data_IF_819307466204
#
_entry.id   IF_819307466204
#
_cell.length_a   1.000
_cell.length_b   1.000
_cell.length_c   1.000
_cell.angle_alpha   90.00
_cell.angle_beta   90.00
_cell.angle_gamma   90.00
#
_symmetry.space_group_name_H-M   'P 1'
#
loop_
_entity.id
_entity.type
_entity.pdbx_description
1 polymer ?
#
# COMPACT_ATOMS: atom_id res chain seq x y z
N UNK A 1 20.27 -2.87 13.27
CA UNK A 1 18.70 -2.21 12.92
C UNK A 1 19.39 -1.28 11.68
N UNK A 2 18.42 -1.26 10.81
CA UNK A 2 17.87 -0.64 9.58
C UNK A 2 17.90 1.02 9.58
N UNK A 3 18.49 2.00 8.91
CA UNK A 3 18.31 3.45 9.48
C UNK A 3 16.73 3.71 8.93
N UNK A 4 16.28 4.59 9.54
CA UNK A 4 14.70 5.22 8.94
C UNK A 4 15.05 6.09 7.93
N UNK A 5 15.03 5.36 6.65
CA UNK A 5 15.07 6.31 5.76
C UNK A 5 14.35 7.90 5.28
N UNK A 6 12.84 7.02 5.73
CA UNK A 6 11.66 8.17 5.69
C UNK A 6 11.70 9.29 6.65
N UNK A 7 12.12 9.16 8.24
CA UNK A 7 12.39 9.94 8.64
C UNK A 7 10.90 11.05 8.83
N UNK A 8 9.59 10.48 8.75
CA UNK A 8 8.36 10.77 8.64
C UNK A 8 8.23 11.98 7.65
N UNK A 9 8.94 12.05 6.74
CA UNK A 9 9.12 13.25 5.58
C UNK A 9 7.91 12.52 4.38
N UNK A 10 6.71 12.73 4.69
CA UNK A 10 5.50 12.24 3.86
C UNK A 10 5.30 13.57 2.73
N UNK A 11 6.16 14.23 2.48
CA UNK A 11 5.82 14.71 1.40
C UNK A 11 6.45 14.31 -0.28
N UNK A 12 6.50 14.40 -1.58
CA UNK A 12 7.87 13.47 -2.15
C UNK A 12 7.17 14.76 -3.27
N UNK A 13 8.26 14.67 -4.52
CA UNK A 13 8.25 15.84 -5.45
C UNK A 13 8.14 14.92 -6.48
N UNK A 14 8.32 13.60 -6.62
CA UNK A 14 7.90 13.27 -7.94
C UNK A 14 7.28 11.86 -7.45
N UNK A 15 6.25 11.64 -8.32
CA UNK A 15 5.66 10.28 -8.62
C UNK A 15 6.84 8.77 -7.91
N UNK A 16 6.39 7.65 -7.42
CA UNK A 16 7.45 6.61 -7.10
C UNK A 16 8.45 6.90 -6.24
N UNK A 17 8.73 8.08 -5.49
CA UNK A 17 9.57 8.18 -4.76
C UNK A 17 9.63 8.01 -3.12
N UNK A 18 8.09 8.00 -2.38
CA UNK A 18 7.89 7.44 -1.24
C UNK A 18 6.48 7.12 -1.50
N UNK A 19 5.96 5.90 -0.68
CA UNK A 19 4.84 5.35 -0.92
C UNK A 19 4.73 5.04 1.13
N UNK A 20 3.34 5.19 1.04
CA UNK A 20 2.77 4.57 2.48
C UNK A 20 1.58 3.35 2.54
N UNK A 21 1.58 2.71 3.13
CA UNK A 21 1.34 1.45 3.18
C UNK A 21 0.20 1.83 4.71
N UNK A 22 -0.59 1.53 4.84
CA UNK A 22 -1.96 0.88 5.94
C UNK A 22 -2.82 -0.76 5.67
N UNK A 23 -2.78 -0.88 6.51
CA UNK A 23 -3.75 -2.03 6.98
C UNK A 23 -4.60 -2.13 7.98
N UNK A 24 -5.79 -2.23 7.43
CA UNK A 24 -7.04 -2.42 8.48
C UNK A 24 -8.19 -3.18 8.10
N UNK A 25 -9.40 -3.32 8.36
CA UNK A 25 -10.61 -4.29 8.08
C UNK A 25 -11.49 -2.82 7.33
N UNK A 26 -12.19 -3.24 6.97
CA UNK A 26 -13.80 -2.50 6.48
C UNK A 26 -15.27 -3.52 6.10
N UNK A 27 -15.92 -2.16 6.35
CA UNK A 27 -16.95 -3.63 5.96
C UNK A 27 -17.74 -3.43 4.60
N UNK A 28 -18.47 -4.35 3.78
CA UNK A 28 -18.74 -4.51 2.73
C UNK A 28 -19.90 -5.61 2.64
N UNK A 29 -20.49 -5.36 1.66
CA UNK A 29 -21.79 -6.20 1.30
C UNK A 29 -21.16 -8.07 1.38
N UNK A 30 -19.88 -8.29 1.86
CA UNK A 30 -19.89 -9.72 1.64
C UNK A 30 -19.26 -9.58 3.51
N UNK A 31 -19.19 -8.79 4.08
CA UNK A 31 -18.96 -8.82 5.50
C UNK A 31 -17.83 -8.23 5.92
N UNK A 32 -17.42 -8.16 6.78
CA UNK A 32 -16.01 -7.62 7.15
C UNK A 32 -14.87 -8.20 6.04
N UNK A 33 -13.76 -6.95 5.86
CA UNK A 33 -12.53 -7.76 4.99
C UNK A 33 -11.41 -7.40 5.63
N UNK A 34 -10.20 -7.93 5.55
CA UNK A 34 -8.79 -7.03 5.88
C UNK A 34 -9.07 -6.37 4.56
N UNK A 35 -8.03 -4.71 4.39
CA UNK A 35 -7.52 -4.92 3.22
C UNK A 35 -5.90 -3.87 3.83
N UNK A 36 -5.28 -4.41 2.76
CA UNK A 36 -3.79 -4.04 2.15
C UNK A 36 -3.91 -2.61 1.28
N UNK A 37 -3.22 -1.24 1.61
CA UNK A 37 -3.21 -0.24 0.66
C UNK A 37 -2.11 0.13 0.65
N UNK A 38 -1.60 0.06 -0.33
CA UNK A 38 -0.32 1.17 -0.91
C UNK A 38 -0.68 2.56 -1.87
N UNK A 39 -0.40 3.67 -1.13
CA UNK A 39 -0.45 5.00 -1.60
C UNK A 39 0.79 5.34 -2.06
N UNK A 40 0.76 6.17 -3.50
CA UNK A 40 1.96 6.95 -3.59
C UNK A 40 1.68 8.24 -3.05
N UNK A 41 2.98 9.00 -2.29
CA UNK A 41 2.81 10.16 -1.16
C UNK A 41 2.50 11.29 -2.24
N UNK A 42 3.25 11.61 -3.83
CA UNK A 42 3.07 12.51 -4.94
C UNK A 42 1.39 12.35 -5.43
N UNK A 43 1.26 11.11 -5.90
CA UNK A 43 0.06 11.60 -6.73
C UNK A 43 -1.03 11.05 -5.99
N UNK A 44 -1.28 11.18 -4.42
CA UNK A 44 -2.48 10.59 -3.81
C UNK A 44 -2.91 9.14 -4.14
N UNK A 45 -2.37 8.50 -4.90
CA UNK A 45 -3.08 7.57 -5.55
C UNK A 45 -3.18 5.92 -4.98
N UNK A 46 -4.01 5.29 -4.70
CA UNK A 46 -3.43 3.92 -4.62
C UNK A 46 -3.07 2.87 -5.89
N UNK A 47 -1.66 2.62 -5.38
CA UNK A 47 -1.18 2.09 -6.38
C UNK A 47 -1.10 0.63 -5.91
N UNK A 48 -1.42 0.18 -4.69
CA UNK A 48 -1.41 -1.36 -4.71
C UNK A 48 -2.12 -1.53 -3.81
N UNK A 49 -3.60 -2.58 -3.90
CA UNK A 49 -4.15 -3.44 -2.81
C UNK A 49 -4.37 -3.82 -3.01
N UNK A 50 -4.95 -5.17 -1.65
CA UNK A 50 -5.68 -6.53 -1.89
C UNK A 50 -6.41 -6.82 -0.42
N UNK A 51 -7.77 -7.64 -0.52
CA UNK A 51 -8.58 -7.56 0.13
C UNK A 51 -9.13 -9.07 0.46
N UNK A 52 -8.60 -9.64 1.52
CA UNK A 52 -9.17 -10.91 2.39
C UNK A 52 -9.93 -11.23 3.16
N UNK A 53 -11.20 -12.09 3.41
CA UNK A 53 -11.16 -12.18 4.92
C UNK A 53 -10.63 -12.83 6.16
N UNK A 54 -9.30 -12.76 5.78
CA UNK A 54 -8.59 -13.31 7.07
C UNK A 54 -7.24 -12.34 7.17
N UNK A 55 -6.59 -12.22 7.87
CA UNK A 55 -5.55 -11.49 8.44
C UNK A 55 -4.08 -12.55 7.91
N UNK A 56 -3.85 -12.16 6.49
CA UNK A 56 -2.77 -12.95 6.23
C UNK A 56 -1.72 -11.70 5.81
N UNK A 57 -0.05 -12.70 5.61
CA UNK A 57 0.93 -12.12 5.01
C UNK A 57 0.48 -12.36 3.40
N UNK A 58 0.27 -12.78 2.84
CA UNK A 58 -0.19 -12.71 1.57
C UNK A 58 -0.80 -11.62 1.15
N UNK A 59 -2.06 -10.92 1.67
CA UNK A 59 -2.95 -9.80 1.75
C UNK A 59 -2.13 -8.59 1.08
N UNK A 60 -0.75 -9.14 2.32
CA UNK A 60 0.24 -7.37 2.66
C UNK A 60 1.17 -7.75 1.38
N UNK A 61 1.40 -8.37 0.89
CA UNK A 61 2.54 -8.81 -0.01
C UNK A 61 1.81 -8.76 -1.42
N UNK A 62 0.42 -8.92 -1.72
CA UNK A 62 -0.18 -9.10 -2.99
C UNK A 62 -0.12 -7.14 -3.16
N UNK A 63 -0.46 -6.50 -2.28
CA UNK A 63 -0.73 -5.26 -2.53
C UNK A 63 0.25 -4.45 -2.85
N UNK A 64 1.59 -4.77 -2.08
CA UNK A 64 3.14 -4.33 -2.39
C UNK A 64 2.91 -4.77 -3.54
N UNK A 65 3.37 -6.02 -3.82
CA UNK A 65 3.68 -6.38 -5.54
C UNK A 65 3.05 -5.77 -6.74
N UNK A 66 1.58 -5.71 -6.56
CA UNK A 66 0.41 -4.69 -7.34
C UNK A 66 1.53 -3.31 -7.39
N UNK A 67 1.81 -2.58 -6.13
CA UNK A 67 2.62 -1.13 -6.52
C UNK A 67 3.66 -1.13 -7.04
N UNK A 68 4.59 -2.58 -7.03
CA UNK A 68 5.65 -2.40 -7.76
C UNK A 68 5.78 -2.56 -9.31
N UNK A 69 4.93 -3.77 -9.36
CA UNK A 69 4.27 -3.25 -11.05
C UNK A 69 3.77 -2.54 -11.76
N UNK A 70 3.08 -2.11 -11.28
CA UNK A 70 2.48 -0.78 -12.08
C UNK A 70 3.59 0.55 -12.27
N UNK A 71 4.43 1.11 -11.27
CA UNK A 71 5.72 1.20 -11.35
C UNK A 71 6.66 0.70 -12.46
N UNK A 72 6.69 -0.39 -12.86
CA UNK A 72 7.81 -0.70 -13.75
C UNK A 72 6.71 -0.85 -14.98
N UNK A 73 5.26 -0.44 -15.36
CA UNK A 73 4.61 -0.28 -16.73
C UNK A 73 4.85 0.67 -16.89
N UNK A 74 5.49 2.12 -16.52
CA UNK A 74 5.12 3.16 -17.09
C UNK A 74 6.73 4.15 -17.10
#
# INVERSE_FOLDING_TARGET
>A
MANNVLDRQFQADCPNQRWVADFTYIWTAEGWLYLAAVLDLYSRRIVGWSMQESMTLQLVVDALMMAVWRRASR
#
